data_IF_776858519815
#
_entry.id   IF_776858519815
#
_cell.length_a   1.000
_cell.length_b   1.000
_cell.length_c   1.000
_cell.angle_alpha   90.00
_cell.angle_beta   90.00
_cell.angle_gamma   90.00
#
_symmetry.space_group_name_H-M   'P 1'
#
loop_
_entity.id
_entity.type
_entity.pdbx_description
1 polymer ?
#
# COMPACT_ATOMS: atom_id res chain seq x y z
N UNK A 1 65.64 44.36 -12.61
CA UNK A 1 64.99 45.20 -11.88
C UNK A 1 63.54 44.86 -12.12
N UNK A 2 62.69 44.90 -11.41
CA UNK A 2 61.23 44.76 -11.17
C UNK A 2 60.18 43.61 -11.23
N UNK A 3 59.16 43.31 -10.24
CA UNK A 3 58.75 42.22 -9.89
C UNK A 3 57.48 42.46 -9.44
N UNK A 4 56.74 40.76 -9.74
CA UNK A 4 55.07 40.83 -9.45
C UNK A 4 54.00 40.59 -10.61
N UNK A 5 53.51 39.62 -10.53
CA UNK A 5 53.18 38.69 -9.73
C UNK A 5 51.26 38.39 -10.40
N UNK A 6 51.05 37.26 -9.64
CA UNK A 6 49.40 36.85 -9.78
C UNK A 6 48.96 35.79 -10.48
N UNK A 7 49.27 34.73 -9.56
CA UNK A 7 48.50 33.49 -9.57
C UNK A 7 47.24 33.54 -9.09
N UNK A 8 46.22 34.16 -9.89
CA UNK A 8 44.64 34.56 -9.62
C UNK A 8 44.02 34.12 -10.95
N UNK A 9 44.06 32.70 -11.38
CA UNK A 9 43.40 32.06 -12.15
C UNK A 9 43.30 30.82 -11.98
N UNK A 10 43.47 29.99 -10.85
CA UNK A 10 42.87 29.35 -10.60
C UNK A 10 41.33 29.59 -10.73
N UNK A 11 40.63 28.25 -11.14
CA UNK A 11 39.15 28.57 -11.09
C UNK A 11 38.51 29.10 -12.18
N UNK A 12 38.53 28.68 -13.28
CA UNK A 12 37.33 28.84 -14.50
C UNK A 12 37.17 27.85 -15.59
N UNK A 13 36.49 27.20 -15.94
CA UNK A 13 35.85 26.70 -17.14
C UNK A 13 36.32 25.13 -17.53
N UNK A 14 36.61 24.15 -16.92
CA UNK A 14 35.25 23.13 -17.44
C UNK A 14 36.27 22.30 -18.97
N UNK A 15 36.78 21.34 -18.26
CA UNK A 15 35.67 20.01 -18.08
C UNK A 15 35.15 19.12 -19.61
N UNK A 16 36.22 18.74 -19.48
CA UNK A 16 35.90 17.39 -20.68
C UNK A 16 35.27 17.29 -22.24
N UNK A 17 35.95 16.94 -22.86
CA UNK A 17 36.47 15.61 -23.34
C UNK A 17 35.51 15.24 -24.31
N UNK A 18 34.85 15.51 -25.40
CA UNK A 18 34.59 14.48 -26.85
C UNK A 18 34.37 13.34 -26.82
N UNK A 19 33.50 12.92 -26.60
CA UNK A 19 33.23 11.79 -28.01
C UNK A 19 31.56 11.60 -27.75
N UNK A 20 30.74 12.03 -29.04
CA UNK A 20 29.67 11.15 -29.31
C UNK A 20 30.30 10.17 -30.27
N UNK A 21 29.38 9.16 -29.91
CA UNK A 21 29.87 7.74 -30.93
C UNK A 21 28.16 7.09 -30.37
N UNK A 22 27.87 6.71 -31.71
CA UNK A 22 26.55 6.11 -31.67
C UNK A 22 26.67 4.66 -31.95
N UNK A 23 25.48 3.84 -31.48
CA UNK A 23 25.40 2.67 -31.88
C UNK A 23 25.98 1.73 -31.88
N UNK A 24 25.51 0.25 -31.09
CA UNK A 24 25.55 -0.93 -31.05
C UNK A 24 24.58 -1.63 -30.58
N UNK A 25 23.95 -2.32 -30.98
CA UNK A 25 22.74 -3.22 -30.09
C UNK A 25 23.34 -4.48 -29.50
N UNK A 26 22.86 -5.10 -29.06
CA UNK A 26 23.28 -6.10 -27.58
C UNK A 26 22.80 -5.66 -26.20
N UNK A 27 22.02 -6.23 -25.17
CA UNK A 27 22.41 -7.18 -24.49
C UNK A 27 21.58 -7.15 -23.23
N UNK A 28 20.56 -8.63 -23.42
CA UNK A 28 19.79 -9.00 -22.15
C UNK A 28 18.95 -8.25 -21.22
N UNK A 29 18.24 -9.17 -20.91
CA UNK A 29 17.27 -8.76 -19.62
C UNK A 29 18.31 -9.17 -18.34
N UNK A 30 17.63 -8.15 -17.88
CA UNK A 30 17.99 -7.93 -16.15
C UNK A 30 17.48 -6.76 -15.21
N UNK A 31 16.32 -6.83 -15.57
CA UNK A 31 15.16 -5.82 -14.70
C UNK A 31 14.36 -6.70 -14.33
N UNK A 32 14.50 -7.53 -13.40
CA UNK A 32 13.32 -8.27 -12.48
C UNK A 32 14.27 -9.02 -10.77
N UNK A 33 15.33 -8.18 -10.49
CA UNK A 33 15.63 -8.65 -9.08
C UNK A 33 15.58 -7.51 -8.26
N UNK A 34 15.61 -6.38 -8.04
CA UNK A 34 15.74 -5.32 -7.60
C UNK A 34 14.50 -5.33 -6.60
N UNK A 35 13.01 -5.10 -7.68
CA UNK A 35 12.28 -4.77 -6.91
C UNK A 35 11.47 -6.32 -6.29
N UNK A 36 11.45 -7.57 -6.35
CA UNK A 36 11.40 -8.30 -5.46
C UNK A 36 12.30 -8.76 -4.56
N UNK A 37 13.46 -8.02 -4.00
CA UNK A 37 14.11 -8.03 -2.81
C UNK A 37 13.82 -6.95 -1.93
N UNK A 38 13.46 -5.63 -2.30
CA UNK A 38 13.24 -4.60 -1.50
C UNK A 38 11.30 -4.72 -0.78
N UNK A 39 10.59 -5.20 -1.63
CA UNK A 39 9.50 -5.79 -1.17
C UNK A 39 9.23 -6.66 -0.34
N UNK A 40 10.12 -7.58 0.04
CA UNK A 40 10.18 -8.84 0.50
C UNK A 40 11.39 -7.92 2.23
N UNK A 41 12.12 -7.47 2.35
CA UNK A 41 13.01 -6.72 2.96
C UNK A 41 11.81 -5.76 4.01
N UNK A 42 11.35 -5.02 3.23
CA UNK A 42 9.82 -3.73 4.38
C UNK A 42 8.84 -4.46 4.42
N UNK A 43 8.96 -6.02 3.99
CA UNK A 43 7.51 -6.89 4.63
C UNK A 43 8.55 -7.48 5.85
N UNK A 44 9.36 -7.96 5.96
CA UNK A 44 10.09 -8.70 6.47
C UNK A 44 10.42 -7.63 7.96
N UNK A 45 11.06 -6.47 7.73
CA UNK A 45 11.12 -5.53 8.83
C UNK A 45 9.90 -4.98 9.39
N UNK A 46 8.77 -4.99 8.49
CA UNK A 46 7.97 -4.58 9.40
C UNK A 46 6.84 -5.37 10.12
N UNK A 47 7.03 -6.65 9.58
CA UNK A 47 6.77 -7.98 10.17
C UNK A 47 6.89 -8.29 11.95
N UNK A 48 8.59 -7.70 12.02
CA UNK A 48 9.26 -8.53 13.59
C UNK A 48 8.61 -7.35 14.53
N UNK A 49 7.39 -6.12 13.94
CA UNK A 49 7.08 -5.51 15.06
C UNK A 49 5.80 -5.44 14.75
N UNK A 50 5.20 -5.57 14.07
CA UNK A 50 3.69 -5.53 13.54
C UNK A 50 3.16 -6.63 15.00
N UNK A 51 1.68 -6.02 15.10
CA UNK A 51 0.68 -6.70 15.66
C UNK A 51 -0.60 -6.81 15.16
N UNK A 52 -0.93 -7.89 15.17
CA UNK A 52 -2.20 -8.40 14.10
C UNK A 52 -3.13 -6.92 14.55
N UNK A 53 -4.31 -7.12 13.27
CA UNK A 53 -5.05 -5.98 13.69
C UNK A 53 -6.30 -6.65 12.66
N UNK A 54 -7.37 -6.38 13.78
CA UNK A 54 -8.76 -7.14 13.21
C UNK A 54 -9.48 -5.02 13.17
N UNK A 55 -9.98 -5.14 12.25
CA UNK A 55 -11.14 -4.21 12.15
C UNK A 55 -12.34 -5.14 11.83
N UNK A 56 -13.56 -4.63 12.90
CA UNK A 56 -14.38 -5.09 12.84
C UNK A 56 -16.07 -4.77 13.21
N UNK A 57 -16.96 -4.47 12.16
CA UNK A 57 -18.16 -3.57 12.61
C UNK A 57 -18.30 -4.15 14.18
N UNK A 58 -18.88 -2.71 14.50
CA UNK A 58 -19.77 -2.89 15.79
C UNK A 58 -21.19 -2.19 15.61
N UNK A 59 -22.02 -2.97 15.95
CA UNK A 59 -23.53 -2.42 15.98
C UNK A 59 -24.29 -2.64 14.78
N UNK A 60 -24.00 -3.44 14.01
CA UNK A 60 -24.77 -3.38 12.90
C UNK A 60 -26.12 -4.73 12.64
N UNK A 61 -27.26 -4.95 11.90
CA UNK A 61 -27.70 -6.00 12.26
C UNK A 61 -28.36 -6.47 10.91
N UNK A 62 -26.97 -6.29 10.13
CA UNK A 62 -27.35 -6.43 8.83
C UNK A 62 -26.48 -7.35 8.03
N UNK A 63 -25.28 -6.98 7.94
CA UNK A 63 -24.03 -7.85 8.09
C UNK A 63 -22.43 -7.91 9.00
N UNK A 64 -21.91 -9.25 9.14
CA UNK A 64 -20.95 -8.62 9.62
C UNK A 64 -19.25 -8.76 8.87
N UNK A 65 -18.79 -7.55 8.82
CA UNK A 65 -17.60 -7.11 8.11
C UNK A 65 -16.36 -7.47 8.97
N UNK A 66 -15.34 -8.20 8.69
CA UNK A 66 -14.03 -8.42 9.28
C UNK A 66 -12.98 -8.14 8.50
N UNK A 67 -12.30 -6.83 8.45
CA UNK A 67 -11.00 -7.24 8.22
C UNK A 67 -9.80 -7.59 8.85
N UNK A 68 -9.10 -8.81 8.91
CA UNK A 68 -7.95 -9.08 9.43
C UNK A 68 -6.61 -9.18 8.99
N UNK A 69 -5.35 -8.30 9.58
CA UNK A 69 -4.16 -7.89 9.23
C UNK A 69 -2.88 -8.71 9.59
N UNK A 70 -2.87 -9.64 9.16
CA UNK A 70 -1.88 -10.88 9.52
C UNK A 70 -0.37 -10.51 9.67
N UNK A 71 0.04 -10.76 10.95
CA UNK A 71 2.02 -10.16 11.00
C UNK A 71 3.01 -10.84 9.60
N UNK A 72 2.58 -11.88 8.99
CA UNK A 72 2.81 -12.41 7.86
C UNK A 72 3.00 -11.68 7.14
N UNK A 73 2.18 -10.47 6.54
CA UNK A 73 1.99 -9.82 5.14
C UNK A 73 1.17 -10.04 4.35
N UNK A 74 0.08 -10.66 5.26
CA UNK A 74 -1.26 -11.02 4.32
C UNK A 74 -2.24 -10.74 5.23
N UNK A 75 -3.57 -10.42 4.31
CA UNK A 75 -4.56 -9.85 5.24
C UNK A 75 -5.88 -10.80 4.67
N UNK A 76 -6.75 -11.08 5.40
CA UNK A 76 -8.54 -11.49 5.21
C UNK A 76 -9.24 -10.44 5.29
N UNK A 77 -10.15 -10.19 4.05
CA UNK A 77 -11.34 -9.00 4.20
C UNK A 77 -12.44 -10.35 4.15
N UNK A 78 -13.74 -10.20 5.19
CA UNK A 78 -14.52 -11.27 5.14
C UNK A 78 -15.79 -10.46 5.29
N UNK A 79 -16.92 -10.73 4.53
CA UNK A 79 -18.22 -10.27 4.37
C UNK A 79 -19.53 -10.94 4.60
N UNK A 80 -20.18 -11.03 5.63
CA UNK A 80 -21.62 -11.93 5.26
C UNK A 80 -22.55 -11.21 6.33
N UNK A 81 -24.13 -12.09 5.07
CA UNK A 81 -25.30 -11.10 5.39
C UNK A 81 -25.81 -12.07 6.83
N UNK A 82 -26.39 -10.92 7.97
CA UNK A 82 -26.52 -11.47 9.46
C UNK A 82 -28.20 -12.44 9.06
N UNK A 83 -28.47 -11.59 8.27
CA UNK A 83 -30.10 -12.14 7.42
C UNK A 83 -29.97 -12.56 6.43
N UNK A 84 -30.93 -13.77 5.89
CA UNK A 84 -31.36 -14.34 4.74
C UNK A 84 -31.56 -12.58 3.55
N UNK A 85 -31.25 -12.82 2.58
CA UNK A 85 -31.54 -12.15 1.30
C UNK A 85 -32.94 -12.70 0.80
N UNK A 86 -33.81 -11.53 0.24
CA UNK A 86 -35.30 -12.17 -0.19
C UNK A 86 -35.20 -13.57 -0.87
N UNK A 87 -34.07 -13.98 -2.05
CA UNK A 87 -33.65 -14.97 -2.41
C UNK A 87 -33.33 -15.87 -1.75
N UNK A 88 -33.31 -16.23 -0.37
CA UNK A 88 -32.68 -17.21 0.53
C UNK A 88 -31.62 -17.16 0.83
N UNK A 89 -31.03 -16.82 0.07
CA UNK A 89 -29.21 -17.37 0.13
C UNK A 89 -28.49 -16.11 0.95
N UNK A 90 -27.11 -17.05 1.81
CA UNK A 90 -26.58 -16.37 2.45
C UNK A 90 -25.32 -16.09 1.35
N UNK A 91 -24.95 -15.27 0.95
CA UNK A 91 -23.59 -15.23 0.09
C UNK A 91 -22.93 -14.21 0.57
N UNK A 92 -21.70 -15.08 1.02
CA UNK A 92 -20.33 -14.25 1.71
C UNK A 92 -19.29 -14.04 0.98
N UNK A 93 -18.80 -12.92 1.61
CA UNK A 93 -17.44 -12.30 0.71
C UNK A 93 -16.42 -12.84 0.97
N UNK A 94 -15.59 -13.12 0.76
CA UNK A 94 -13.79 -13.49 1.54
C UNK A 94 -13.21 -13.15 0.38
N UNK A 95 -12.25 -12.47 0.65
CA UNK A 95 -10.65 -11.68 -0.36
C UNK A 95 -9.87 -11.93 0.62
N UNK A 96 -8.31 -11.87 0.04
CA UNK A 96 -7.07 -11.86 0.54
C UNK A 96 -6.57 -10.87 -0.08
N UNK A 97 -4.93 -10.84 0.34
CA UNK A 97 -4.72 -9.98 -0.56
C UNK A 97 -3.08 -9.88 0.69
N UNK A 98 -1.75 -9.15 0.11
CA UNK A 98 -0.75 -9.46 0.10
C UNK A 98 -1.16 -7.25 0.95
N UNK A 99 -0.17 -6.85 1.82
CA UNK A 99 -0.08 -5.93 3.01
C UNK A 99 1.41 -5.57 2.95
N UNK A 100 1.83 -4.16 2.91
CA UNK A 100 3.00 -3.65 3.11
C UNK A 100 3.03 -2.56 4.29
N UNK A 101 3.96 -1.71 5.28
CA UNK A 101 3.39 -0.64 5.89
C UNK A 101 4.46 0.56 5.50
N UNK A 102 4.11 1.34 5.50
CA UNK A 102 4.30 2.73 5.28
C UNK A 102 4.23 3.62 6.15
N UNK A 103 5.27 4.14 7.13
CA UNK A 103 4.87 5.03 7.99
C UNK A 103 3.36 4.55 9.43
N UNK A 104 2.58 5.42 9.27
CA UNK A 104 1.27 5.15 9.44
C UNK A 104 0.29 4.84 8.36
N UNK A 105 0.51 4.42 7.22
CA UNK A 105 0.07 3.70 6.13
C UNK A 105 0.27 1.91 6.08
N UNK A 106 -1.00 1.57 6.28
CA UNK A 106 -0.78 -0.22 6.15
C UNK A 106 -1.45 0.22 4.46
N UNK A 107 -0.85 -0.08 3.42
CA UNK A 107 -1.31 -0.48 2.38
C UNK A 107 -2.18 -2.03 1.69
N UNK A 108 -2.83 -2.25 1.58
CA UNK A 108 -3.60 -3.40 1.08
C UNK A 108 -3.40 -3.52 -0.13
N UNK A 109 -3.21 -4.85 -0.62
CA UNK A 109 -3.13 -5.08 -2.49
C UNK A 109 -3.87 -6.41 -2.50
N UNK A 110 -5.44 -6.49 -2.96
CA UNK A 110 -6.14 -7.39 -3.20
C UNK A 110 -5.55 -8.33 -4.37
N UNK A 111 -5.53 -9.20 -3.91
CA UNK A 111 -5.18 -10.61 -4.69
C UNK A 111 -6.43 -10.79 -6.23
N UNK A 112 -7.52 -10.83 -5.21
CA UNK A 112 -8.80 -11.37 -6.27
C UNK A 112 -9.33 -9.76 -7.08
N UNK A 113 -9.57 -9.30 -8.32
CA UNK A 113 -10.14 -8.43 -9.01
C UNK A 113 -11.20 -8.33 -9.37
N UNK A 114 -12.29 -9.72 -8.98
CA UNK A 114 -13.36 -9.68 -9.42
C UNK A 114 -14.39 -8.76 -8.18
N UNK A 115 -13.89 -8.18 -6.89
CA UNK A 115 -14.31 -7.36 -5.96
C UNK A 115 -13.33 -5.86 -5.96
N UNK A 116 -13.58 -4.73 -6.63
CA UNK A 116 -12.97 -3.46 -6.62
C UNK A 116 -12.61 -2.95 -4.96
N UNK A 117 -11.48 -3.50 -4.55
CA UNK A 117 -11.15 -1.76 -3.41
C UNK A 117 -12.15 -0.81 -3.49
N UNK A 118 -12.01 -0.09 -4.74
CA UNK A 118 -13.58 1.43 -4.65
C UNK A 118 -15.05 1.00 -3.97
N UNK A 119 -15.32 -0.37 -4.56
CA UNK A 119 -16.57 -1.11 -3.88
C UNK A 119 -16.52 -1.17 -2.81
N UNK A 120 -15.44 -2.03 -1.84
CA UNK A 120 -15.66 -2.23 -0.34
C UNK A 120 -15.31 -0.46 0.35
N UNK A 121 -14.49 0.21 -0.17
CA UNK A 121 -13.42 1.72 0.75
C UNK A 121 -14.72 2.45 -0.19
N UNK A 122 -15.79 2.82 0.04
CA UNK A 122 -16.60 4.03 -0.54
C UNK A 122 -16.65 5.30 0.81
N UNK A 123 -15.99 6.57 0.61
CA UNK A 123 -15.93 7.22 1.01
C UNK A 123 -18.38 7.57 1.40
N UNK A 124 -18.62 7.75 2.34
CA UNK A 124 -19.92 7.98 2.30
C UNK A 124 -19.89 9.68 2.56
N UNK A 125 -21.05 10.41 1.94
CA UNK A 125 -20.70 12.24 2.27
C UNK A 125 -20.75 12.18 3.56
N UNK A 126 -19.93 13.04 3.71
CA UNK A 126 -19.48 14.19 4.98
C UNK A 126 -18.17 13.24 5.92
N UNK A 127 -17.86 12.27 5.42
CA UNK A 127 -16.89 11.91 6.49
C UNK A 127 -15.53 11.96 5.58
N UNK A 128 -14.15 12.39 6.29
CA UNK A 128 -12.99 11.82 5.63
C UNK A 128 -12.37 10.56 5.64
N UNK A 129 -12.20 9.45 4.94
CA UNK A 129 -11.93 8.57 5.10
C UNK A 129 -11.01 7.76 5.74
N UNK A 130 -10.73 7.10 6.89
CA UNK A 130 -9.49 6.79 7.53
C UNK A 130 -8.88 6.01 6.57
N UNK A 131 -9.22 6.05 5.37
CA UNK A 131 -7.87 5.54 3.85
C UNK A 131 -8.56 6.14 2.80
N UNK A 132 -7.79 5.75 1.91
CA UNK A 132 -7.50 6.29 0.59
C UNK A 132 -7.21 5.01 -0.40
N UNK A 133 -8.23 4.88 -1.04
CA UNK A 133 -7.92 4.36 -2.63
C UNK A 133 -7.21 4.98 -3.80
N UNK A 134 -6.06 3.96 -3.52
CA UNK A 134 -5.09 4.46 -4.84
C UNK A 134 -5.74 3.57 -6.02
N UNK A 135 -6.06 2.38 -6.35
CA UNK A 135 -6.54 1.77 -7.53
C UNK A 135 -7.74 0.74 -7.26
N UNK A 136 -8.15 0.14 -8.39
CA UNK A 136 -9.08 -1.11 -8.12
C UNK A 136 -9.01 -2.37 -7.24
N UNK A 137 -7.81 -2.82 -7.06
CA UNK A 137 -7.06 -3.44 -5.86
C UNK A 137 -6.20 -2.89 -4.66
N UNK A 138 -5.91 -1.82 -4.93
CA UNK A 138 -5.00 -1.26 -3.77
C UNK A 138 -5.75 -0.02 -2.90
N UNK A 139 -5.64 -0.32 -1.91
CA UNK A 139 -6.22 0.90 -0.36
C UNK A 139 -5.07 0.72 0.85
N UNK A 140 -4.87 2.94 0.81
CA UNK A 140 -4.48 2.85 2.17
C UNK A 140 -5.26 2.78 3.46
N UNK A 141 -5.03 2.25 4.40
CA UNK A 141 -5.25 2.58 5.37
C UNK A 141 -4.75 3.22 6.53
N UNK A 142 -5.27 4.35 7.30
CA UNK A 142 -4.28 5.23 8.64
C UNK A 142 -4.56 3.88 9.59
N UNK A 143 -3.44 3.24 10.05
CA UNK A 143 -3.20 2.48 11.05
C UNK A 143 -3.34 3.42 12.82
N UNK A 144 -3.10 4.46 12.64
CA UNK A 144 -2.88 5.47 13.97
C UNK A 144 -4.51 5.66 13.82
N UNK A 145 -5.32 5.51 13.39
CA UNK A 145 -7.02 5.85 13.29
C UNK A 145 -7.40 4.48 14.49
N UNK A 146 -8.32 4.77 15.18
CA UNK A 146 -9.06 3.87 16.55
C UNK A 146 -10.12 2.68 15.25
N UNK A 147 -10.56 3.60 14.36
CA UNK A 147 -11.59 3.11 13.75
C UNK A 147 -11.60 3.32 11.74
N UNK A 148 -11.97 2.64 10.92
CA UNK A 148 -12.26 2.56 9.36
C UNK A 148 -13.38 2.26 9.00
N UNK A 149 -14.19 3.26 8.06
CA UNK A 149 -15.61 2.59 7.11
C UNK A 149 -15.32 1.88 6.08
N UNK A 150 -15.92 0.73 6.40
CA UNK A 150 -16.03 -0.01 5.09
C UNK A 150 -17.03 -0.46 4.84
N UNK A 151 -17.78 0.00 3.32
CA UNK A 151 -19.17 0.01 2.89
C UNK A 151 -20.37 0.95 3.57
N UNK A 152 -19.17 1.76 3.88
CA UNK A 152 -19.65 3.17 4.99
C UNK A 152 -20.59 2.42 6.35
N UNK A 153 -20.00 1.30 6.80
CA UNK A 153 -20.20 0.85 8.32
C UNK A 153 -18.64 1.21 8.83
N UNK A 154 -19.05 1.64 10.05
CA UNK A 154 -17.66 2.01 11.07
C UNK A 154 -17.14 0.22 11.53
N UNK A 155 -15.99 0.62 11.35
CA UNK A 155 -15.36 -0.97 11.60
C UNK A 155 -13.87 -0.39 13.00
N UNK A 156 -14.18 -1.00 14.07
CA UNK A 156 -13.21 -0.48 15.10
C UNK A 156 -12.26 -1.50 15.18
N UNK A 157 -11.02 -0.95 15.41
CA UNK A 157 -9.75 -1.17 15.39
C UNK A 157 -9.78 -2.55 16.86
N UNK A 158 -9.05 -3.39 16.66
CA UNK A 158 -8.50 -3.88 17.72
C UNK A 158 -6.92 -5.13 17.23
N UNK A 159 -6.36 -4.95 18.27
CA UNK A 159 -4.98 -5.60 18.20
C UNK A 159 -4.86 -7.06 18.91
N UNK A 160 -4.42 -8.03 17.86
CA UNK A 160 -4.70 -9.50 18.29
C UNK A 160 -3.16 -10.00 18.24
#
# INVERSE_FOLDING_TARGET
MSFKGNYIYIILLAVIFFFSCQEKKQTDQEENKQEVLESKETVANASANFLAIVYRNVLNEITDINLTIKKEGTFIYYQAPLSKTPEGEYKTTTLSGTWTKNENWIVLKFEDQQVKATTIFTITTGQEGNFKVIDDTTVQIDSDQEDISILGIRCIKSII
#
